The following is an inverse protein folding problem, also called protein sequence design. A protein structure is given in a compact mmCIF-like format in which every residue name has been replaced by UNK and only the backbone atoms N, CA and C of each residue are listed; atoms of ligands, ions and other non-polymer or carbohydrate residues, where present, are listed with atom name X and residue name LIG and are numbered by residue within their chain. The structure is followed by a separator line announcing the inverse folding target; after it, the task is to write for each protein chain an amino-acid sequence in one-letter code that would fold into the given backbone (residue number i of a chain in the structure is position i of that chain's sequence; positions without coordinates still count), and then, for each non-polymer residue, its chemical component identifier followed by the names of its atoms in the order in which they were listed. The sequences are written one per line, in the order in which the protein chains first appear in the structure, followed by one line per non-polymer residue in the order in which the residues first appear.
data_IF_181516283576
#
_entry.id   IF_181516283576
#
_cell.length_a   1.000
_cell.length_b   1.000
_cell.length_c   1.000
_cell.angle_alpha   90.00
_cell.angle_beta   90.00
_cell.angle_gamma   90.00
#
_symmetry.space_group_name_H-M   'P 1'
#
loop_
_entity.id
_entity.type
_entity.pdbx_description
1 polymer ?
#
# COMPACT_ATOMS: atom_id res chain seq x y z
N UNK A 1 24.58 5.37 23.52
CA UNK A 1 23.19 5.73 23.00
C UNK A 1 23.06 6.14 21.65
N UNK A 2 22.88 5.31 21.02
CA UNK A 2 23.04 5.27 18.85
C UNK A 2 21.69 3.69 18.84
N UNK A 3 20.57 4.36 18.68
CA UNK A 3 19.39 3.51 18.30
C UNK A 3 18.86 3.91 17.04
N UNK A 4 19.47 4.76 16.46
CA UNK A 4 18.23 6.05 15.39
C UNK A 4 18.42 4.50 14.13
N UNK A 5 19.61 3.45 13.99
CA UNK A 5 19.60 3.33 12.37
C UNK A 5 18.40 2.07 12.12
N UNK A 6 17.92 1.66 13.41
CA UNK A 6 16.87 0.36 13.22
C UNK A 6 15.35 0.65 12.35
N UNK A 7 14.94 2.45 12.96
CA UNK A 7 13.85 2.90 12.32
C UNK A 7 13.95 3.15 10.70
N UNK A 8 15.04 3.67 10.21
CA UNK A 8 15.08 3.37 8.93
C UNK A 8 15.21 2.35 7.68
N UNK A 9 15.44 1.11 8.62
CA UNK A 9 15.15 0.06 7.81
C UNK A 9 13.53 -0.86 7.79
N UNK A 10 13.09 -0.15 8.85
CA UNK A 10 11.70 -0.78 9.14
C UNK A 10 10.37 0.09 8.23
N UNK A 11 11.27 1.80 8.18
CA UNK A 11 10.46 2.30 6.52
C UNK A 11 10.79 1.59 5.64
N UNK A 12 11.64 0.79 5.07
CA UNK A 12 11.51 0.39 3.96
C UNK A 12 10.74 -0.75 3.56
N UNK A 13 10.48 -1.69 4.60
CA UNK A 13 9.44 -2.59 4.70
C UNK A 13 7.84 -2.17 4.55
N UNK A 14 8.03 -0.90 5.38
CA UNK A 14 6.57 0.14 5.16
C UNK A 14 6.16 0.77 3.77
N UNK A 15 7.37 0.95 3.18
CA UNK A 15 7.00 1.57 1.98
C UNK A 15 6.62 0.37 0.77
N UNK A 16 7.24 -0.87 0.81
CA UNK A 16 6.75 -1.85 0.16
C UNK A 16 5.62 -3.05 0.55
N UNK A 17 5.28 -2.99 2.14
CA UNK A 17 3.88 -3.25 2.56
C UNK A 17 2.69 -2.00 1.57
N UNK A 18 3.33 -1.06 1.71
CA UNK A 18 2.16 0.01 1.15
C UNK A 18 2.10 -0.06 -0.31
N UNK A 19 2.89 -0.29 -1.37
CA UNK A 19 2.76 -0.31 -2.42
C UNK A 19 1.67 -2.06 -2.74
N UNK A 20 1.73 -2.55 -1.99
CA UNK A 20 0.51 -4.05 -2.11
C UNK A 20 -0.41 -3.69 -1.93
N UNK A 21 -0.60 -2.60 -0.67
CA UNK A 21 -2.18 -2.04 -0.40
C UNK A 21 -2.41 -1.00 -1.30
N UNK A 22 -1.49 -0.02 -2.06
CA UNK A 22 -2.23 0.70 -3.00
C UNK A 22 -2.54 0.31 -4.28
N UNK A 23 -1.88 -0.75 -4.85
CA UNK A 23 -2.07 -1.92 -5.82
C UNK A 23 -3.58 -2.20 -5.47
N UNK A 24 -3.40 -2.93 -4.18
CA UNK A 24 -4.59 -3.58 -4.19
C UNK A 24 -5.98 -2.70 -4.13
N UNK A 25 -5.72 -1.17 -3.82
CA UNK A 25 -6.64 -0.37 -3.25
C UNK A 25 -7.04 0.16 -4.63
N UNK A 26 -6.48 0.08 -5.70
CA UNK A 26 -5.95 0.26 -7.54
C UNK A 26 -7.36 -0.52 -7.99
N UNK A 27 -6.75 -2.08 -7.99
CA UNK A 27 -7.95 -2.73 -8.54
C UNK A 27 -9.22 -3.20 -7.60
N UNK A 28 -9.55 -2.62 -6.44
CA UNK A 28 -10.35 -2.42 -6.08
C UNK A 28 -11.51 -1.46 -5.91
N UNK A 29 -10.66 -0.26 -6.47
CA UNK A 29 -11.31 0.71 -6.96
C UNK A 29 -11.99 0.51 -8.79
N UNK A 30 -10.97 0.06 -9.36
CA UNK A 30 -11.44 -0.47 -10.76
C UNK A 30 -11.98 -1.57 -10.91
N UNK A 31 -12.77 -2.42 -9.76
CA UNK A 31 -13.43 -3.60 -9.75
C UNK A 31 -15.10 -2.63 -9.44
N UNK A 32 -15.12 -1.83 -8.64
CA UNK A 32 -16.26 -0.92 -7.55
C UNK A 32 -16.43 -0.29 -8.85
N UNK A 33 -15.60 0.73 -9.73
CA UNK A 33 -15.87 1.19 -11.15
C UNK A 33 -16.66 0.52 -12.30
N UNK A 34 -16.55 -0.57 -12.03
CA UNK A 34 -16.86 -2.15 -13.23
C UNK A 34 -18.71 -1.53 -12.49
N UNK A 35 -18.58 -2.39 -11.13
CA UNK A 35 -19.49 -2.90 -10.90
C UNK A 35 -20.74 -1.56 -10.95
N UNK A 36 -20.18 -0.58 -10.41
CA UNK A 36 -21.11 0.81 -10.31
C UNK A 36 -21.53 0.96 -12.05
N UNK A 37 -20.31 0.84 -12.80
CA UNK A 37 -21.11 1.28 -14.23
C UNK A 37 -22.03 0.06 -15.25
N UNK A 38 -21.88 -0.88 -14.35
CA UNK A 38 -22.61 -2.27 -15.28
C UNK A 38 -24.02 -2.44 -14.20
N UNK A 39 -24.53 -1.65 -13.33
CA UNK A 39 -25.85 -1.49 -12.99
C UNK A 39 -26.21 0.03 -13.67
#
# INVERSE_FOLDING_TARGET
MANSSCKLRQFRAIATRYDETARNFLAAVYLAATVIVLN
#
